data_IF_277086142966
#
_entry.id   IF_277086142966
#
_cell.length_a   1.000
_cell.length_b   1.000
_cell.length_c   1.000
_cell.angle_alpha   90.00
_cell.angle_beta   90.00
_cell.angle_gamma   90.00
#
_symmetry.space_group_name_H-M   'P 1'
#
loop_
_entity.id
_entity.type
_entity.pdbx_description
1 polymer ?
#
# COMPACT_ATOMS: atom_id res chain seq x y z
N UNK A 1 -7.71 -13.54 41.19
CA UNK A 1 -8.66 -14.36 39.85
C UNK A 1 -9.31 -13.41 38.82
N UNK A 2 -9.26 -13.64 37.91
CA UNK A 2 -9.36 -12.04 36.85
C UNK A 2 -9.49 -12.79 35.57
N UNK A 3 -10.62 -13.43 34.77
CA UNK A 3 -10.61 -14.32 33.46
C UNK A 3 -9.57 -13.65 32.55
N UNK A 4 -8.70 -14.28 31.96
CA UNK A 4 -8.53 -14.17 30.39
C UNK A 4 -9.28 -13.78 29.43
N UNK A 5 -9.79 -13.38 28.97
CA UNK A 5 -10.54 -13.25 27.24
C UNK A 5 -9.31 -13.57 26.50
N UNK A 6 -9.93 -14.62 25.85
CA UNK A 6 -9.45 -15.11 24.63
C UNK A 6 -10.24 -14.71 23.21
N UNK A 7 -9.65 -13.50 22.55
CA UNK A 7 -9.89 -13.23 21.24
C UNK A 7 -9.97 -14.49 20.44
N UNK A 8 -10.67 -14.97 19.74
CA UNK A 8 -11.09 -16.29 19.01
C UNK A 8 -10.79 -15.13 17.50
N UNK A 9 -9.68 -14.98 16.91
CA UNK A 9 -9.47 -14.40 16.00
C UNK A 9 -10.27 -16.12 15.00
N UNK A 10 -11.16 -15.75 14.08
CA UNK A 10 -11.62 -16.85 13.36
C UNK A 10 -10.93 -15.40 11.77
N UNK A 11 -10.09 -16.63 11.39
CA UNK A 11 -9.92 -16.25 10.06
C UNK A 11 -10.29 -17.42 9.15
N UNK A 12 -11.63 -16.53 7.90
CA UNK A 12 -12.52 -17.31 7.15
C UNK A 12 -11.50 -17.32 5.91
N UNK A 13 -10.46 -18.13 5.80
CA UNK A 13 -9.89 -18.23 4.70
C UNK A 13 -11.12 -19.02 3.68
N UNK A 14 -11.09 -17.96 2.74
CA UNK A 14 -11.47 -18.87 1.07
C UNK A 14 -10.47 -19.29 0.64
N UNK A 15 -10.13 -20.46 0.52
CA UNK A 15 -9.63 -21.25 -0.60
C UNK A 15 -9.97 -20.90 -1.78
N UNK A 16 -9.73 -20.20 -2.88
CA UNK A 16 -10.35 -19.66 -4.14
C UNK A 16 -8.73 -19.89 -5.19
N UNK A 17 -8.55 -21.29 -5.68
CA UNK A 17 -7.46 -21.24 -5.92
C UNK A 17 -7.58 -20.08 -7.26
N UNK A 18 -7.39 -18.79 -6.87
CA UNK A 18 -7.52 -18.10 -8.45
C UNK A 18 -5.98 -18.82 -9.44
N UNK A 19 -6.41 -18.80 -10.30
CA UNK A 19 -4.91 -19.32 -11.30
C UNK A 19 -3.88 -17.81 -10.64
N UNK A 20 -2.94 -17.80 -10.66
CA UNK A 20 -2.38 -16.37 -10.32
C UNK A 20 -1.58 -16.21 -11.80
N UNK A 21 -1.52 -15.59 -12.50
CA UNK A 21 -1.36 -15.52 -14.16
C UNK A 21 0.30 -15.71 -14.11
N UNK A 22 0.97 -16.69 -14.55
CA UNK A 22 2.04 -16.92 -14.56
C UNK A 22 3.23 -15.68 -14.01
N UNK A 23 3.08 -14.25 -14.82
CA UNK A 23 4.04 -13.40 -14.54
C UNK A 23 4.55 -12.78 -13.36
N UNK A 24 3.62 -12.80 -12.25
CA UNK A 24 3.35 -12.51 -11.10
C UNK A 24 4.22 -13.49 -10.28
N UNK A 25 4.16 -14.85 -10.74
CA UNK A 25 5.09 -15.77 -9.91
C UNK A 25 6.37 -15.87 -10.25
N UNK A 26 7.14 -14.78 -11.26
CA UNK A 26 8.27 -14.80 -11.96
C UNK A 26 9.10 -13.66 -11.69
N UNK A 27 7.99 -12.65 -11.25
CA UNK A 27 8.61 -11.22 -10.78
C UNK A 27 8.51 -11.21 -9.49
N UNK A 28 8.30 -11.85 -8.55
CA UNK A 28 8.11 -12.12 -6.81
C UNK A 28 9.96 -11.47 -6.35
N UNK A 29 10.64 -11.63 -6.97
CA UNK A 29 12.27 -11.76 -6.00
C UNK A 29 12.30 -9.93 -6.61
N UNK A 30 11.94 -9.69 -7.43
CA UNK A 30 11.81 -8.16 -8.20
C UNK A 30 10.69 -7.15 -6.91
N UNK A 31 9.60 -7.49 -6.98
CA UNK A 31 8.55 -7.21 -6.61
C UNK A 31 9.15 -7.10 -4.51
N UNK A 32 9.76 -7.97 -4.02
CA UNK A 32 10.48 -8.06 -2.90
C UNK A 32 11.78 -7.03 -2.57
N UNK A 33 12.20 -6.81 -4.05
CA UNK A 33 13.37 -6.28 -3.43
C UNK A 33 13.08 -4.41 -3.90
N UNK A 34 11.72 -4.49 -4.25
CA UNK A 34 10.75 -2.96 -4.66
C UNK A 34 10.69 -2.76 -3.04
N UNK A 35 9.93 -3.29 -2.66
CA UNK A 35 9.28 -3.55 -1.47
C UNK A 35 10.44 -3.09 -0.03
N UNK A 36 11.60 -3.93 -0.07
CA UNK A 36 12.86 -3.37 0.69
C UNK A 36 13.15 -2.23 0.74
N UNK A 37 13.03 -1.22 -0.82
CA UNK A 37 13.54 0.14 -0.79
C UNK A 37 12.31 0.74 -0.22
N UNK A 38 11.25 0.04 -0.17
CA UNK A 38 9.70 1.09 0.41
C UNK A 38 10.46 1.12 1.98
N UNK A 39 10.35 0.05 2.57
CA UNK A 39 11.15 -0.07 3.51
C UNK A 39 12.16 0.82 4.20
N UNK A 40 12.88 0.69 3.82
CA UNK A 40 14.23 1.28 4.05
C UNK A 40 14.04 2.82 4.19
N UNK A 41 13.11 3.40 2.69
CA UNK A 41 12.96 4.74 3.22
C UNK A 41 11.84 4.83 4.39
N UNK A 42 10.90 4.06 4.31
CA UNK A 42 10.00 4.70 5.57
C UNK A 42 11.14 4.53 6.77
N UNK A 43 11.86 3.24 6.84
CA UNK A 43 12.60 3.58 7.94
C UNK A 43 13.43 4.88 8.07
N UNK A 44 14.37 5.39 7.31
CA UNK A 44 14.48 6.84 7.25
C UNK A 44 14.07 7.91 7.96
N UNK A 45 12.34 8.35 7.93
CA UNK A 45 11.75 9.15 8.09
C UNK A 45 11.32 8.88 9.51
N UNK A 46 10.77 7.73 9.49
CA UNK A 46 9.92 6.73 10.81
C UNK A 46 10.63 5.83 11.41
N UNK A 47 11.92 5.60 12.13
CA UNK A 47 12.47 4.63 12.84
C UNK A 47 11.70 3.34 13.26
N UNK A 48 10.97 3.81 14.12
CA UNK A 48 10.02 3.37 14.89
C UNK A 48 8.30 3.02 14.07
N UNK A 49 8.43 2.85 13.12
CA UNK A 49 7.39 2.14 12.21
C UNK A 49 7.27 0.68 12.15
N UNK A 50 6.07 0.06 12.40
CA UNK A 50 5.64 -0.98 12.52
C UNK A 50 5.72 -1.81 10.68
N UNK A 51 6.16 -2.61 10.23
CA UNK A 51 5.67 -3.28 9.21
C UNK A 51 5.09 -5.07 9.24
N UNK A 52 4.77 -5.03 8.67
CA UNK A 52 4.07 -6.41 8.18
C UNK A 52 4.12 -6.58 6.75
N UNK A 53 4.46 -7.71 6.39
CA UNK A 53 4.86 -8.40 4.93
C UNK A 53 4.20 -9.43 4.66
N UNK A 54 3.09 -9.05 3.60
CA UNK A 54 2.99 -10.57 2.89
C UNK A 54 3.64 -10.56 1.08
N UNK A 55 2.99 -11.79 0.92
CA UNK A 55 3.68 -12.29 -0.20
C UNK A 55 4.11 -11.55 -1.44
N UNK A 56 2.86 -9.97 -1.56
CA UNK A 56 2.98 -9.25 -2.56
C UNK A 56 2.89 -8.14 -1.68
N UNK A 57 2.57 -8.25 -0.49
CA UNK A 57 1.80 -7.03 0.36
C UNK A 57 3.26 -6.29 0.87
N UNK A 58 3.22 -4.70 1.67
CA UNK A 58 3.77 -4.19 2.92
C UNK A 58 2.81 -3.63 3.09
N UNK A 59 2.96 -3.91 4.03
CA UNK A 59 1.50 -2.69 5.27
C UNK A 59 2.72 -1.67 6.20
N UNK A 60 2.48 -0.56 6.50
CA UNK A 60 3.39 -0.05 7.05
C UNK A 60 2.46 0.96 8.42
N UNK A 61 3.08 0.76 9.33
CA UNK A 61 2.28 2.47 10.37
C UNK A 61 3.49 3.14 11.47
N UNK A 62 2.86 4.28 11.16
CA UNK A 62 3.64 4.69 12.57
C UNK A 62 2.90 5.84 13.48
N UNK A 63 2.46 5.73 14.82
CA UNK A 63 1.38 6.48 15.11
C UNK A 63 0.29 6.91 14.66
N UNK A 64 -0.29 5.54 14.58
CA UNK A 64 -2.02 5.46 14.46
C UNK A 64 -2.76 5.36 15.07
N UNK A 65 -4.14 5.77 14.81
CA UNK A 65 -5.84 5.41 15.71
C UNK A 65 -6.89 5.23 14.52
N UNK A 66 -7.82 5.35 15.34
CA UNK A 66 -8.89 4.86 15.22
C UNK A 66 -9.57 6.14 14.49
N UNK A 67 -10.19 6.53 13.58
CA UNK A 67 -11.12 7.73 13.47
C UNK A 67 -12.29 6.99 13.16
N UNK A 68 -13.93 7.68 13.52
CA UNK A 68 -14.75 7.81 13.14
C UNK A 68 -14.59 8.98 11.63
N UNK A 69 -14.98 7.79 10.69
CA UNK A 69 -15.67 9.19 9.46
C UNK A 69 -16.79 8.96 8.78
N UNK A 70 -17.21 10.06 8.64
CA UNK A 70 -18.96 9.88 8.19
C UNK A 70 -18.58 10.23 6.66
N UNK A 71 -18.92 9.79 6.14
CA UNK A 71 -18.83 9.57 4.70
C UNK A 71 -20.48 9.65 3.88
N UNK A 72 -20.39 10.97 3.24
CA UNK A 72 -21.70 11.28 2.77
C UNK A 72 -21.95 10.50 1.37
N UNK A 73 -23.13 10.00 0.73
CA UNK A 73 -23.41 9.40 -0.38
C UNK A 73 -23.33 9.95 -0.82
N UNK A 74 -23.37 9.44 -2.76
CA UNK A 74 -23.39 10.13 -3.52
C UNK A 74 -24.97 10.70 -4.08
N UNK A 75 -25.86 10.26 -2.92
CA UNK A 75 -27.13 10.84 -2.83
C UNK A 75 -27.60 12.26 -2.04
N UNK A 76 -26.36 12.61 -1.44
CA UNK A 76 -26.56 13.39 -0.28
C UNK A 76 -26.86 13.00 1.17
N UNK A 77 -27.43 11.65 1.04
CA UNK A 77 -27.39 11.27 2.48
C UNK A 77 -25.95 10.88 3.11
N UNK A 78 -26.27 11.14 4.78
CA UNK A 78 -25.11 10.63 5.47
C UNK A 78 -25.01 9.00 5.76
N UNK A 79 -23.59 8.68 5.09
CA UNK A 79 -23.47 7.01 6.19
C UNK A 79 -23.55 7.06 7.39
N UNK A 80 -23.81 6.15 8.48
CA UNK A 80 -23.60 5.66 9.27
C UNK A 80 -21.23 5.66 9.22
N UNK A 81 -21.32 6.08 10.56
CA UNK A 81 -20.14 6.32 10.70
C UNK A 81 -19.22 5.03 10.65
N UNK A 82 -18.17 5.18 9.72
CA UNK A 82 -17.42 3.55 9.68
C UNK A 82 -16.09 3.86 10.64
N UNK A 83 -15.29 3.18 11.29
CA UNK A 83 -14.19 3.22 12.22
C UNK A 83 -12.71 2.81 10.47
N UNK A 84 -12.34 3.79 10.75
CA UNK A 84 -10.70 3.85 9.70
C UNK A 84 -9.58 4.53 10.83
N UNK A 85 -8.51 3.56 10.49
CA UNK A 85 -6.98 3.48 11.20
C UNK A 85 -6.87 4.97 10.04
N UNK A 86 -6.14 5.42 10.57
CA UNK A 86 -5.28 6.76 10.23
C UNK A 86 -3.99 7.11 11.20
N UNK A 87 -2.93 8.02 10.31
CA UNK A 87 -2.03 8.76 10.83
C UNK A 87 -2.69 9.59 12.02
N UNK A 88 -2.12 9.47 13.04
CA UNK A 88 -2.31 10.69 13.79
C UNK A 88 -1.66 12.14 13.34
N UNK A 89 -2.08 13.22 13.71
CA UNK A 89 -1.52 14.59 13.76
C UNK A 89 -0.01 14.56 13.37
N UNK A 90 0.22 14.25 14.09
CA UNK A 90 1.76 14.79 14.55
C UNK A 90 2.61 13.28 14.23
N UNK A 91 3.71 13.23 13.48
CA UNK A 91 4.57 12.11 13.27
C UNK A 91 3.21 10.91 12.93
N UNK A 92 2.00 11.13 12.37
CA UNK A 92 1.42 9.40 11.71
C UNK A 92 2.09 9.21 10.66
N UNK A 93 1.88 8.47 10.29
CA UNK A 93 1.71 7.61 8.61
C UNK A 93 1.80 6.23 8.59
N UNK A 94 0.90 5.87 7.49
CA UNK A 94 0.15 4.65 7.33
C UNK A 94 0.12 4.66 5.37
N UNK A 95 1.09 3.18 5.55
CA UNK A 95 1.39 2.91 4.12
C UNK A 95 0.77 1.75 3.65
N UNK A 96 -0.14 1.12 2.69
CA UNK A 96 -0.33 -0.04 2.02
C UNK A 96 -0.07 -0.24 0.87
N UNK A 97 0.41 -1.08 0.71
CA UNK A 97 0.92 -1.70 -0.87
C UNK A 97 1.17 -2.61 -1.10
N UNK A 98 0.19 -3.06 -2.48
CA UNK A 98 0.36 -4.39 -2.75
C UNK A 98 0.12 -4.80 -4.33
N UNK A 99 1.29 -5.57 -5.07
CA UNK A 99 1.03 -5.53 -6.25
C UNK A 99 0.23 -6.94 -6.67
N UNK A 100 -0.44 -6.43 -7.98
CA UNK A 100 -1.45 -7.04 -8.10
C UNK A 100 -1.59 -7.00 -9.91
N UNK A 101 -2.01 -8.09 -10.74
CA UNK A 101 -1.90 -8.03 -11.60
C UNK A 101 -2.63 -7.30 -12.54
N UNK A 102 -2.18 -7.26 -14.01
CA UNK A 102 -2.52 -6.37 -15.00
C UNK A 102 -2.72 -5.27 -14.99
N UNK A 103 -3.16 -3.73 -15.20
CA UNK A 103 -3.00 -2.84 -15.10
C UNK A 103 -4.32 -2.08 -13.66
N UNK A 104 -4.24 -1.42 -13.65
CA UNK A 104 -4.88 -0.48 -12.93
C UNK A 104 -6.39 -0.10 -13.25
N UNK A 105 -7.55 -0.80 -12.54
CA UNK A 105 -8.92 -0.35 -13.15
C UNK A 105 -9.75 -0.21 -12.02
N UNK A 106 -9.16 0.82 -11.42
CA UNK A 106 -9.97 1.38 -9.96
C UNK A 106 -10.76 2.20 -10.31
N UNK A 107 -11.60 2.91 -10.01
CA UNK A 107 -12.50 4.31 -9.87
C UNK A 107 -11.73 5.51 -9.93
N UNK A 108 -10.35 5.72 -9.80
CA UNK A 108 -9.63 7.10 -9.70
C UNK A 108 -9.05 6.77 -10.48
N UNK A 109 -8.64 8.19 -11.26
CA UNK A 109 -7.39 8.23 -12.25
C UNK A 109 -6.20 8.55 -11.45
N UNK A 110 -5.01 7.65 -11.59
CA UNK A 110 -4.23 7.88 -10.40
C UNK A 110 -2.88 8.56 -11.05
N UNK A 111 -2.41 8.98 -10.58
CA UNK A 111 -2.16 9.70 -9.17
C UNK A 111 -3.14 10.42 -8.72
N UNK A 112 -3.43 10.11 -7.85
CA UNK A 112 -4.67 11.36 -7.05
C UNK A 112 -4.12 11.06 -5.56
N UNK A 113 -4.95 12.36 -4.69
CA UNK A 113 -5.07 12.29 -3.41
C UNK A 113 -6.52 12.46 -2.99
N UNK A 114 -6.87 12.37 -1.73
CA UNK A 114 -8.06 12.66 -1.26
C UNK A 114 -8.40 12.74 -0.16
N UNK A 115 -8.95 14.28 -0.05
CA UNK A 115 -9.00 14.83 1.63
C UNK A 115 -9.87 13.63 2.80
N UNK A 116 -9.53 13.25 3.72
CA UNK A 116 -10.29 12.46 4.44
C UNK A 116 -10.83 13.23 5.90
N UNK A 117 -10.60 14.51 5.32
CA UNK A 117 -10.93 15.47 6.88
C UNK A 117 -10.09 15.63 8.30
N UNK A 118 -9.50 13.96 8.25
CA UNK A 118 -8.31 13.97 9.53
C UNK A 118 -6.98 13.85 8.96
N UNK A 119 -6.93 13.03 7.08
CA UNK A 119 -5.70 12.90 6.99
C UNK A 119 -5.45 12.97 5.59
N UNK A 120 -4.76 12.87 4.69
CA UNK A 120 -4.82 13.31 3.17
C UNK A 120 -4.53 11.21 3.04
N UNK A 121 -5.34 10.93 1.67
CA UNK A 121 -4.98 9.80 1.10
C UNK A 121 -4.33 10.09 -0.02
N UNK A 122 -3.07 9.24 -0.64
CA UNK A 122 -2.48 9.49 -1.51
C UNK A 122 -2.44 8.27 -2.20
N UNK A 123 -2.89 7.81 -3.68
CA UNK A 123 -3.35 6.68 -4.29
C UNK A 123 -2.17 6.97 -5.37
N UNK A 124 -1.64 5.85 -5.78
CA UNK A 124 -0.60 5.98 -6.85
C UNK A 124 -0.58 4.13 -7.41
N UNK A 125 -0.70 3.97 -8.77
CA UNK A 125 -1.05 3.17 -9.12
C UNK A 125 -0.04 2.85 -10.47
N UNK A 126 1.37 2.75 -10.51
CA UNK A 126 2.45 2.44 -11.58
C UNK A 126 1.93 0.89 -12.12
N UNK A 127 1.81 1.26 -13.33
CA UNK A 127 1.64 -0.25 -14.58
C UNK A 127 3.44 -0.79 -14.80
N UNK A 128 3.65 -1.72 -14.85
CA UNK A 128 4.89 -2.30 -15.22
C UNK A 128 4.37 -3.84 -16.51
N UNK A 129 4.93 -3.19 -17.59
CA UNK A 129 4.78 -3.86 -18.69
C UNK A 129 5.36 -5.46 -18.82
N UNK A 130 6.69 -5.26 -18.13
CA UNK A 130 7.25 -6.58 -18.62
C UNK A 130 6.36 -7.91 -17.33
N UNK A 131 5.83 -7.72 -16.63
CA UNK A 131 4.94 -8.54 -15.68
C UNK A 131 3.90 -8.59 -15.98
N UNK A 132 2.92 -7.78 -16.64
CA UNK A 132 1.73 -7.49 -16.52
C UNK A 132 1.27 -7.02 -15.31
N UNK A 133 1.84 -6.11 -14.48
CA UNK A 133 1.14 -6.30 -13.09
C UNK A 133 1.56 -4.59 -12.86
N UNK A 134 0.73 -4.26 -11.63
CA UNK A 134 0.89 -2.90 -11.36
C UNK A 134 0.29 -2.98 -9.76
N UNK A 135 1.42 -1.29 -9.10
CA UNK A 135 1.66 -1.46 -7.53
C UNK A 135 0.40 -0.41 -7.29
N UNK A 136 -0.47 -1.22 -6.50
CA UNK A 136 -1.23 -0.13 -5.60
C UNK A 136 -0.76 0.05 -4.54
N UNK A 137 -0.55 1.79 -4.30
CA UNK A 137 0.21 2.13 -3.45
C UNK A 137 -0.86 3.21 -2.88
N UNK A 138 -1.31 2.82 -1.72
CA UNK A 138 -2.11 3.96 -0.82
C UNK A 138 -1.28 4.75 0.59
N UNK A 139 -0.98 6.15 0.74
CA UNK A 139 -0.25 6.42 2.03
C UNK A 139 -1.43 7.34 2.19
N UNK A 140 -1.34 7.14 3.39
CA UNK A 140 -1.97 8.10 4.34
C UNK A 140 -1.45 8.66 5.17
N UNK A 141 -1.32 10.37 5.66
CA UNK A 141 -0.73 11.05 6.16
C UNK A 141 -1.37 12.64 6.86
N UNK A 142 -1.04 13.20 7.58
CA UNK A 142 -1.55 14.08 8.18
C UNK A 142 -1.31 15.35 7.35
N UNK A 143 -1.77 16.60 7.81
CA UNK A 143 -1.07 18.07 6.73
C UNK A 143 0.23 18.68 7.07
N UNK A 144 0.69 17.87 8.18
CA UNK A 144 1.96 18.00 8.96
C UNK A 144 3.41 17.68 8.52
N UNK A 145 2.89 16.43 7.49
CA UNK A 145 4.12 15.40 6.65
C UNK A 145 5.15 16.02 6.24
N UNK A 146 6.11 15.77 6.44
CA UNK A 146 7.42 15.96 5.90
C UNK A 146 7.08 15.94 4.19
N UNK A 147 7.33 17.05 3.76
CA UNK A 147 7.59 17.10 2.25
C UNK A 147 8.36 16.06 1.64
N UNK A 148 9.63 16.71 2.34
CA UNK A 148 10.80 15.61 0.96
C UNK A 148 10.37 14.09 1.44
N UNK A 149 9.62 13.82 2.72
CA UNK A 149 9.43 12.31 2.53
C UNK A 149 8.43 12.23 1.47
N UNK A 150 7.16 12.57 0.78
CA UNK A 150 6.02 12.39 0.06
C UNK A 150 6.82 12.90 -1.34
N UNK A 151 8.06 13.57 -1.56
CA UNK A 151 8.59 13.84 -2.89
C UNK A 151 9.46 12.37 -2.96
N UNK A 152 10.10 11.73 -2.23
CA UNK A 152 10.93 10.93 -2.21
C UNK A 152 10.08 9.20 -2.28
N UNK A 153 9.00 9.13 -1.63
CA UNK A 153 8.11 8.56 -1.83
C UNK A 153 7.55 8.09 -3.57
N UNK A 154 7.16 9.47 -3.86
CA UNK A 154 6.24 9.40 -5.01
C UNK A 154 7.55 9.45 -5.84
N UNK A 155 8.81 9.35 -6.07
CA UNK A 155 9.67 9.09 -6.96
C UNK A 155 9.76 7.87 -6.93
N UNK A 156 10.15 7.00 -5.95
CA UNK A 156 10.55 5.68 -5.53
C UNK A 156 9.67 4.87 -6.16
N UNK A 157 7.82 5.25 -6.16
CA UNK A 157 6.82 4.68 -6.15
C UNK A 157 6.47 4.55 -8.27
N UNK A 158 7.12 5.99 -8.61
CA UNK A 158 7.55 5.76 -10.25
C UNK A 158 8.26 5.13 -10.39
N UNK A 159 9.42 4.94 -9.79
CA UNK A 159 10.27 3.54 -10.14
C UNK A 159 10.16 2.44 -10.64
N UNK A 160 8.68 1.75 -10.08
CA UNK A 160 8.26 0.10 -10.12
C UNK A 160 8.33 -0.04 -11.10
N UNK A 161 7.90 0.30 -12.67
CA UNK A 161 7.82 -0.46 -13.90
C UNK A 161 9.33 -0.56 -14.14
N UNK A 162 10.41 0.38 -13.72
CA UNK A 162 11.65 0.03 -14.33
C UNK A 162 12.16 -1.12 -13.60
N UNK A 163 12.26 -1.14 -12.35
CA UNK A 163 12.63 -2.26 -10.91
C UNK A 163 12.16 -3.63 -11.77
N UNK A 164 10.63 -3.72 -12.35
CA UNK A 164 10.27 -4.85 -12.79
C UNK A 164 10.30 -5.20 -14.01
N UNK A 165 11.18 -4.09 -14.71
CA UNK A 165 11.51 -4.27 -16.21
C UNK A 165 12.76 -4.69 -15.95
N UNK A 166 14.00 -4.17 -15.00
CA UNK A 166 15.30 -4.81 -15.01
C UNK A 166 15.33 -6.42 -15.26
N UNK A 167 14.85 -6.80 -15.13
CA UNK A 167 14.95 -8.53 -14.64
C UNK A 167 13.96 -9.68 -15.55
N UNK A 168 13.57 -8.43 -16.61
CA UNK A 168 13.21 -9.33 -18.07
C UNK A 168 14.29 -9.21 -19.01
N UNK A 169 15.37 -8.06 -19.02
CA UNK A 169 16.36 -8.16 -19.82
C UNK A 169 17.29 -9.30 -19.40
N UNK A 170 17.85 -9.33 -17.96
CA UNK A 170 19.22 -10.88 -18.02
C UNK A 170 18.96 -11.89 -18.11
N UNK A 171 17.10 -12.24 -19.11
CA UNK A 171 17.20 -13.38 -19.34
C UNK A 171 17.47 -13.86 -21.03
N UNK A 172 17.26 -12.50 -22.10
CA UNK A 172 17.56 -12.49 -23.29
C UNK A 172 18.78 -12.67 -23.35
N UNK A 173 19.73 -12.60 -22.75
CA UNK A 173 21.15 -12.56 -22.95
C UNK A 173 22.03 -13.50 -22.78
N UNK A 174 21.86 -14.80 -22.54
CA UNK A 174 22.23 -16.11 -22.02
C UNK A 174 21.77 -17.22 -22.83
N UNK A 175 21.83 -16.78 -23.91
CA UNK A 175 21.82 -18.02 -25.60
C UNK A 175 23.18 -18.50 -26.19
#
# INVERSE_FOLDING_TARGET
MTKGWQSTFMMLALAGALAVPNGLAQSQGSADAFLDRVEELVKTYYPAASFSRGKNQLIFSHETRKFMIHTALKTGEWQAANEVEGPKRHGGVLGELEVRPGRWAGAAVVPQTFDQQYFTTYVMAPYAEGCDCHLVADLHYPDTVDGDFIERWTRLINEFPTVMAGQANERDGNT
#
